data_IF_348735120166
#
_entry.id   IF_348735120166
#
_cell.length_a   1.000
_cell.length_b   1.000
_cell.length_c   1.000
_cell.angle_alpha   90.00
_cell.angle_beta   90.00
_cell.angle_gamma   90.00
#
_symmetry.space_group_name_H-M   'P 1'
#
loop_
_entity.id
_entity.type
_entity.pdbx_description
1 polymer ?
#
# COMPACT_ATOMS: atom_id res chain seq x y z
N UNK A 1 1.81 -1.11 15.82
CA UNK A 1 1.43 -2.52 16.24
C UNK A 1 2.31 -3.15 15.24
N UNK A 2 2.34 -4.43 14.85
CA UNK A 2 3.10 -5.92 14.69
C UNK A 2 3.06 -5.41 12.88
N UNK A 3 4.04 -5.45 12.09
CA UNK A 3 4.30 -5.47 10.98
C UNK A 3 3.51 -6.29 10.15
N UNK A 4 2.93 -7.35 11.09
CA UNK A 4 2.07 -8.56 10.60
C UNK A 4 0.66 -8.24 9.84
N UNK A 5 0.36 -6.61 11.36
CA UNK A 5 -0.81 -6.49 11.28
C UNK A 5 -1.57 -5.65 10.14
N UNK A 6 -0.66 -4.92 10.23
CA UNK A 6 -0.55 -3.35 9.08
C UNK A 6 -0.57 -4.39 7.67
N UNK A 7 0.37 -5.48 7.45
CA UNK A 7 -0.12 -6.07 6.13
C UNK A 7 -1.28 -7.02 5.60
N UNK A 8 -1.39 -8.02 6.54
CA UNK A 8 -2.91 -8.74 6.83
C UNK A 8 -3.88 -7.60 6.67
N UNK A 9 -4.25 -6.18 7.21
CA UNK A 9 -5.08 -5.74 7.14
C UNK A 9 -5.32 -4.70 6.08
N UNK A 10 -4.03 -4.58 5.38
CA UNK A 10 -3.54 -4.29 3.64
C UNK A 10 -4.25 -4.84 2.76
N UNK A 11 -3.80 -6.40 3.15
CA UNK A 11 -3.92 -7.56 2.18
C UNK A 11 -5.81 -7.78 2.32
N UNK A 12 -5.83 -7.69 3.42
CA UNK A 12 -7.65 -8.02 3.32
C UNK A 12 -8.57 -6.94 3.00
N UNK A 13 -8.10 -5.54 3.02
CA UNK A 13 -8.85 -4.79 2.24
C UNK A 13 -8.89 -4.42 1.06
N UNK A 14 -7.78 -5.44 0.27
CA UNK A 14 -7.52 -5.36 -1.40
C UNK A 14 -8.00 -6.73 -1.84
N UNK A 15 -8.54 -8.07 -1.37
CA UNK A 15 -8.98 -9.22 -1.47
C UNK A 15 -10.33 -8.95 -1.97
N UNK A 16 -11.37 -8.42 -1.67
CA UNK A 16 -12.50 -8.32 -2.67
C UNK A 16 -12.33 -7.74 -3.61
N UNK A 17 -11.59 -6.64 -4.13
CA UNK A 17 -10.97 -6.37 -5.55
C UNK A 17 -10.47 -7.52 -6.56
N UNK A 18 -9.42 -7.75 -5.80
CA UNK A 18 -8.60 -8.74 -6.37
C UNK A 18 -9.48 -9.93 -6.76
N UNK A 19 -10.24 -10.30 -5.97
CA UNK A 19 -11.13 -11.12 -6.66
C UNK A 19 -12.42 -10.83 -7.49
N UNK A 20 -12.86 -9.04 -7.75
CA UNK A 20 -13.83 -9.12 -8.43
C UNK A 20 -12.64 -8.96 -9.97
N UNK A 21 -11.27 -8.73 -9.85
CA UNK A 21 -10.92 -8.21 -10.89
C UNK A 21 -9.28 -8.60 -10.83
N UNK A 22 -9.57 -10.03 -10.95
CA UNK A 22 -8.08 -10.65 -10.70
C UNK A 22 -7.02 -10.54 -11.45
N UNK A 23 -7.15 -9.59 -12.58
CA UNK A 23 -5.83 -9.20 -13.57
C UNK A 23 -5.07 -8.28 -12.27
N UNK A 24 -5.09 -7.68 -11.83
CA UNK A 24 -5.02 -6.54 -10.47
C UNK A 24 -4.58 -7.59 -9.41
N UNK A 25 -4.38 -8.50 -9.26
CA UNK A 25 -4.58 -9.40 -7.90
C UNK A 25 -2.69 -9.40 -7.45
N UNK A 26 -2.08 -9.08 -8.36
CA UNK A 26 -0.29 -9.09 -8.15
C UNK A 26 -0.23 -7.79 -7.51
N UNK A 27 -0.69 -6.79 -8.41
CA UNK A 27 0.01 -5.14 -8.05
C UNK A 27 -0.85 -4.98 -6.67
N UNK A 28 -2.07 -5.03 -6.33
CA UNK A 28 -3.01 -4.87 -4.92
C UNK A 28 -2.06 -5.41 -4.00
N UNK A 29 -1.48 -7.13 -4.07
CA UNK A 29 -0.86 -7.51 -2.94
C UNK A 29 0.31 -7.04 -2.61
N UNK A 30 1.42 -6.72 -4.04
CA UNK A 30 2.00 -5.40 -3.55
C UNK A 30 2.30 -4.40 -2.71
N UNK A 31 0.87 -3.64 -3.88
CA UNK A 31 0.42 -2.13 -2.76
C UNK A 31 0.25 -2.50 -1.60
N UNK A 32 -0.25 -3.64 -0.85
CA UNK A 32 -0.46 -3.63 0.29
C UNK A 32 0.57 -4.10 1.08
N UNK A 33 1.53 -5.15 0.64
CA UNK A 33 2.28 -5.21 1.43
C UNK A 33 3.19 -4.01 1.79
N UNK A 34 3.62 -3.75 0.86
CA UNK A 34 4.47 -2.41 0.59
C UNK A 34 3.97 -1.14 1.58
N UNK A 35 2.41 -1.03 1.44
CA UNK A 35 1.67 0.44 2.45
C UNK A 35 2.07 -0.32 3.88
N UNK A 36 1.69 -1.60 4.13
CA UNK A 36 1.36 -1.86 5.21
C UNK A 36 2.78 -2.42 6.14
N UNK A 37 3.88 -2.29 5.42
CA UNK A 37 5.26 -2.38 6.13
C UNK A 37 5.62 -1.17 6.06
N UNK A 38 5.21 -0.20 5.31
CA UNK A 38 5.60 1.18 5.59
C UNK A 38 5.80 1.78 6.84
N UNK A 39 4.54 1.82 7.87
CA UNK A 39 4.37 2.15 8.95
C UNK A 39 5.65 1.55 10.10
N UNK A 40 5.93 1.27 9.68
CA UNK A 40 7.26 0.17 11.02
C UNK A 40 8.27 0.47 10.49
N UNK A 41 8.97 1.21 9.24
CA UNK A 41 9.85 1.15 9.34
C UNK A 41 10.40 2.41 10.18
N UNK A 42 9.93 3.21 10.67
CA UNK A 42 10.23 3.59 12.09
C UNK A 42 10.97 2.30 13.17
N UNK A 43 10.75 1.52 13.13
CA UNK A 43 10.96 0.67 14.58
C UNK A 43 12.52 0.55 14.40
N UNK A 44 13.65 0.90 12.77
CA UNK A 44 15.27 0.78 13.66
C UNK A 44 15.51 1.80 14.54
N UNK A 45 14.60 2.81 14.55
CA UNK A 45 15.35 4.16 15.12
C UNK A 45 14.07 4.46 16.60
N UNK A 46 13.94 3.86 17.50
CA UNK A 46 13.14 3.78 18.63
C UNK A 46 11.90 4.29 18.54
N UNK A 47 11.32 3.00 17.46
CA UNK A 47 10.10 3.36 17.51
C UNK A 47 9.25 4.10 17.60
N UNK A 48 9.54 5.01 17.11
CA UNK A 48 9.04 6.47 16.95
C UNK A 48 7.96 6.68 16.27
N UNK A 49 6.25 6.19 16.54
CA UNK A 49 5.56 6.37 15.63
C UNK A 49 5.07 7.32 14.91
N UNK A 50 5.84 8.02 13.76
CA UNK A 50 5.63 9.17 13.48
C UNK A 50 5.28 8.29 11.98
N UNK A 51 5.33 7.29 11.84
CA UNK A 51 5.27 6.73 10.36
C UNK A 51 3.66 6.13 10.35
N UNK A 52 3.03 6.17 11.62
CA UNK A 52 1.96 5.17 11.74
C UNK A 52 0.35 6.21 11.08
N UNK A 53 0.80 7.48 11.32
CA UNK A 53 -0.33 8.17 10.42
C UNK A 53 0.12 8.21 9.03
N UNK A 54 -0.95 7.58 8.27
CA UNK A 54 -0.96 7.60 6.27
C UNK A 54 -0.97 8.60 6.07
N UNK A 55 -0.49 9.77 6.57
CA UNK A 55 -0.75 10.81 5.77
C UNK A 55 0.49 11.01 4.82
N UNK A 56 1.73 10.55 5.43
CA UNK A 56 3.58 10.58 4.47
C UNK A 56 2.59 9.88 3.43
N UNK A 57 1.80 8.72 3.18
CA UNK A 57 1.85 7.47 2.34
C UNK A 57 0.88 8.33 1.00
N UNK A 58 0.29 9.83 1.12
CA UNK A 58 -0.47 10.46 0.05
C UNK A 58 1.04 10.98 -0.60
N UNK A 59 1.63 11.35 0.02
CA UNK A 59 2.36 12.15 -1.06
C UNK A 59 3.14 10.59 -2.53
N UNK A 60 2.81 9.17 -2.08
CA UNK A 60 3.33 8.80 -3.46
C UNK A 60 2.02 8.23 -3.75
N UNK A 61 0.86 7.59 -3.37
CA UNK A 61 -0.44 7.45 -4.15
C UNK A 61 -0.88 8.56 -4.50
N UNK A 62 -0.87 9.83 -4.00
CA UNK A 62 -1.42 10.66 -4.94
C UNK A 62 -0.58 10.69 -6.36
N UNK A 63 0.46 10.88 -6.69
CA UNK A 63 0.99 10.86 -7.75
C UNK A 63 0.60 9.65 -8.86
N UNK A 64 0.63 8.38 -7.80
CA UNK A 64 0.72 6.93 -8.59
C UNK A 64 -0.85 6.41 -9.48
N UNK A 65 -1.89 7.54 -8.27
CA UNK A 65 -2.96 7.18 -8.96
C UNK A 65 -3.40 8.25 -10.41
N UNK A 66 -2.72 9.51 -9.97
CA UNK A 66 -2.54 10.48 -11.15
C UNK A 66 -2.39 10.03 -12.56
N UNK A 67 -0.84 9.42 -12.33
CA UNK A 67 -0.10 9.02 -13.41
C UNK A 67 -1.10 7.73 -14.01
N UNK A 68 -1.49 6.50 -13.51
CA UNK A 68 -2.92 5.38 -14.12
C UNK A 68 -3.81 6.10 -14.77
N UNK A 69 -4.32 7.06 -14.21
CA UNK A 69 -5.18 7.88 -15.01
C UNK A 69 -5.23 8.73 -16.18
N UNK A 70 -3.70 9.44 -16.20
CA UNK A 70 -4.00 10.27 -17.36
C UNK A 70 -2.84 9.25 -18.40
N UNK A 71 -1.78 8.09 -17.82
CA UNK A 71 -1.23 7.82 -19.01
C UNK A 71 -1.17 6.08 -18.49
N UNK A 72 -2.43 4.94 -18.92
CA UNK A 72 -2.52 3.64 -18.35
C UNK A 72 -1.42 3.06 -19.33
N UNK A 73 -0.65 2.24 -18.71
CA UNK A 73 -0.41 1.59 -19.37
C UNK A 73 0.13 -0.01 -18.52
N UNK A 74 0.92 -1.32 -18.51
CA UNK A 74 0.90 -2.01 -17.55
C UNK A 74 2.00 -1.80 -16.28
N UNK A 75 2.92 -0.92 -16.71
CA UNK A 75 3.44 -0.47 -15.33
C UNK A 75 2.88 0.49 -14.40
N UNK A 76 1.66 1.31 -14.89
CA UNK A 76 1.10 2.37 -13.82
C UNK A 76 -0.62 1.45 -14.29
N UNK A 77 -1.33 0.46 -14.62
CA UNK A 77 -2.42 -0.01 -14.45
C UNK A 77 -1.66 -1.60 -13.98
#
# INVERSE_FOLDING_TARGET
>A
MMATTHVFTGLAAVAPIAYVVPEFGVALAVGAILGGLAPDFDLVRTHRRTLHFPVAGLAVAIPAVVLAAVAPSTLTL
#
